data_IF_361672351188
#
_entry.id   IF_361672351188
#
_cell.length_a   1.000
_cell.length_b   1.000
_cell.length_c   1.000
_cell.angle_alpha   90.00
_cell.angle_beta   90.00
_cell.angle_gamma   90.00
#
_symmetry.space_group_name_H-M   'P 1'
#
loop_
_entity.id
_entity.type
_entity.pdbx_description
1 polymer ?
#
# COMPACT_ATOMS: atom_id res chain seq x y z
N UNK A 1 5.63 -4.78 -6.46
CA UNK A 1 6.29 -3.61 -5.50
C UNK A 1 4.90 -2.42 -5.23
N UNK A 2 5.03 -2.12 -3.92
CA UNK A 2 4.36 -0.80 -3.68
C UNK A 2 5.10 0.32 -3.60
N UNK A 3 4.27 1.43 -4.56
CA UNK A 3 4.82 2.63 -4.62
C UNK A 3 3.40 3.26 -4.03
N UNK A 4 3.84 4.33 -3.06
CA UNK A 4 2.41 5.40 -3.11
C UNK A 4 3.14 6.65 -2.67
N UNK A 5 2.28 7.70 -3.74
CA UNK A 5 3.38 8.81 -4.06
C UNK A 5 2.24 9.93 -3.46
N UNK A 6 2.56 11.47 -2.99
CA UNK A 6 1.86 12.19 -2.80
C UNK A 6 2.36 13.39 -2.79
N UNK A 7 1.99 14.35 -2.16
CA UNK A 7 2.05 15.74 -1.88
C UNK A 7 3.47 15.79 -1.39
N UNK A 8 3.55 14.99 0.42
CA UNK A 8 4.32 14.96 1.24
C UNK A 8 5.41 14.49 1.04
N UNK A 9 5.26 13.18 -0.36
CA UNK A 9 6.63 12.32 -0.69
C UNK A 9 6.59 11.23 -1.15
N UNK A 10 7.25 10.19 -1.00
CA UNK A 10 6.46 8.91 -1.33
C UNK A 10 7.29 7.72 -1.04
N UNK A 11 6.87 6.88 -0.57
CA UNK A 11 6.56 4.84 0.27
C UNK A 11 7.17 4.48 -1.16
N UNK A 12 8.29 3.32 -0.65
CA UNK A 12 8.52 2.28 -1.48
C UNK A 12 8.79 1.06 -0.69
N UNK A 13 7.67 0.40 -1.59
CA UNK A 13 8.18 -1.05 -0.24
C UNK A 13 7.83 -2.64 -1.29
N UNK A 14 9.33 -3.21 -1.28
CA UNK A 14 9.36 -4.66 -2.72
C UNK A 14 10.38 -5.04 -1.84
N UNK A 15 10.52 -5.92 -3.02
CA UNK A 15 11.46 -6.95 -2.69
C UNK A 15 12.91 -6.46 -2.33
N UNK A 16 13.35 -5.64 -2.86
CA UNK A 16 14.63 -4.62 -2.66
C UNK A 16 14.84 -4.07 -1.73
N UNK A 17 13.85 -4.32 -0.42
CA UNK A 17 13.43 -3.48 0.79
C UNK A 17 12.41 -2.24 0.69
N UNK A 18 12.98 -1.35 1.78
CA UNK A 18 11.96 -0.68 1.69
C UNK A 18 12.83 0.95 1.78
N UNK A 19 11.83 2.36 1.16
CA UNK A 19 12.52 4.07 0.91
C UNK A 19 11.57 4.37 1.34
N UNK A 20 12.28 5.75 1.90
CA UNK A 20 10.82 6.67 2.19
C UNK A 20 11.71 7.65 1.70
N UNK A 21 10.96 8.78 0.77
CA UNK A 21 11.54 10.05 0.47
C UNK A 21 10.60 11.62 0.66
N UNK A 22 10.72 12.17 1.11
CA UNK A 22 10.42 13.18 1.76
C UNK A 22 10.16 14.76 0.74
N UNK A 23 9.36 15.34 0.54
CA UNK A 23 9.23 16.76 -0.17
C UNK A 23 9.81 17.50 0.49
N UNK A 24 11.42 17.98 -0.07
CA UNK A 24 11.80 19.50 0.59
C UNK A 24 11.66 21.01 -0.69
N UNK A 25 12.31 21.06 -0.27
CA UNK A 25 12.38 22.25 -1.72
C UNK A 25 13.70 22.36 -1.91
N UNK A 26 13.94 22.62 -3.36
CA UNK A 26 14.98 22.14 -4.37
C UNK A 26 16.10 23.12 -3.57
N UNK A 27 17.58 22.28 -3.86
CA UNK A 27 18.59 23.39 -3.48
C UNK A 27 18.70 23.79 -5.17
N UNK A 28 18.74 23.18 -6.01
CA UNK A 28 18.95 23.43 -7.29
C UNK A 28 18.23 24.32 -8.26
N UNK A 29 17.28 24.55 -8.10
CA UNK A 29 16.25 25.35 -8.68
C UNK A 29 15.09 26.14 -7.53
N UNK A 30 14.97 27.44 -7.55
CA UNK A 30 14.38 28.25 -6.60
C UNK A 30 12.68 28.23 -7.31
N UNK A 31 11.65 27.85 -6.58
CA UNK A 31 10.74 27.67 -6.73
C UNK A 31 9.96 25.85 -6.76
N UNK A 32 11.15 24.93 -6.87
CA UNK A 32 10.87 23.77 -7.43
C UNK A 32 11.04 23.28 -5.54
N UNK A 33 9.94 21.90 -5.72
CA UNK A 33 10.61 20.66 -4.83
C UNK A 33 11.17 19.50 -5.13
N UNK A 34 11.75 18.88 -4.52
CA UNK A 34 12.80 17.82 -4.52
C UNK A 34 12.55 16.55 -3.50
N UNK A 35 12.48 15.10 -3.87
CA UNK A 35 12.03 14.53 -3.20
C UNK A 35 14.09 13.85 -2.54
N UNK A 36 13.40 14.17 -0.99
CA UNK A 36 14.79 13.35 -0.58
C UNK A 36 14.86 12.17 0.49
N UNK A 37 15.81 11.40 -0.24
CA UNK A 37 15.66 10.00 0.38
C UNK A 37 16.19 10.22 2.59
N UNK A 38 15.08 9.76 3.10
CA UNK A 38 15.57 10.24 4.40
C UNK A 38 15.65 8.62 5.05
N UNK A 39 15.96 8.20 6.20
CA UNK A 39 16.32 6.85 6.60
C UNK A 39 14.56 6.05 6.79
N UNK A 40 14.53 5.13 6.32
CA UNK A 40 12.87 4.46 6.91
C UNK A 40 13.07 4.07 8.57
N UNK A 41 11.92 4.79 8.90
CA UNK A 41 11.57 4.58 10.61
C UNK A 41 11.52 2.73 10.94
N UNK A 42 12.56 2.56 11.59
CA UNK A 42 12.87 1.25 12.40
C UNK A 42 11.62 0.76 13.37
N UNK A 43 10.86 -0.23 13.12
CA UNK A 43 9.62 -0.51 14.34
C UNK A 43 10.65 -1.47 15.56
N UNK A 44 9.97 -0.54 16.51
CA UNK A 44 10.28 -0.98 18.29
C UNK A 44 10.30 -2.67 18.34
N UNK A 45 9.95 -3.51 17.60
CA UNK A 45 9.83 -4.63 17.67
C UNK A 45 9.56 -5.60 16.24
N UNK A 46 10.08 -6.46 15.72
CA UNK A 46 9.80 -6.82 14.49
C UNK A 46 9.27 -8.26 15.02
N UNK A 47 8.47 -8.09 14.27
CA UNK A 47 7.15 -8.84 14.29
C UNK A 47 7.06 -9.62 12.38
N UNK A 48 6.51 -11.18 12.41
CA UNK A 48 6.18 -10.78 10.96
C UNK A 48 5.06 -10.95 10.91
N UNK A 49 4.18 -10.45 9.66
CA UNK A 49 3.24 -10.39 9.68
C UNK A 49 1.84 -11.19 9.13
N UNK A 50 2.39 -12.88 9.44
CA UNK A 50 1.71 -13.80 9.78
C UNK A 50 1.67 -13.83 11.07
N UNK A 51 2.40 -13.69 11.96
CA UNK A 51 2.16 -14.01 13.44
C UNK A 51 1.16 -13.10 13.95
N UNK A 52 1.26 -11.09 13.14
CA UNK A 52 0.55 -9.98 13.43
C UNK A 52 -0.86 -10.61 12.98
N UNK A 53 -0.90 -11.16 11.81
CA UNK A 53 -2.34 -11.62 11.04
C UNK A 53 -3.19 -12.78 11.95
N UNK A 54 -2.73 -13.51 12.24
CA UNK A 54 -2.95 -14.41 13.16
C UNK A 54 -3.49 -14.05 14.57
N UNK A 55 -2.74 -13.17 15.37
CA UNK A 55 -3.04 -12.50 16.31
C UNK A 55 -4.74 -12.02 16.38
N UNK A 56 -4.28 -10.87 15.33
CA UNK A 56 -5.61 -10.04 14.97
C UNK A 56 -7.04 -11.00 14.80
N UNK A 57 -6.93 -12.09 13.81
CA UNK A 57 -8.03 -13.07 13.88
C UNK A 57 -8.69 -13.60 14.89
N UNK A 58 -7.44 -14.44 15.62
CA UNK A 58 -8.34 -14.11 16.84
C UNK A 58 -8.94 -13.11 17.86
N UNK A 59 -8.38 -12.03 17.79
CA UNK A 59 -8.89 -11.03 18.59
C UNK A 59 -10.37 -10.29 18.25
N UNK A 60 -10.40 -10.81 16.41
CA UNK A 60 -11.75 -10.28 15.68
C UNK A 60 -13.04 -10.80 16.16
N UNK A 61 -13.15 -12.44 16.92
CA UNK A 61 -13.90 -12.95 17.38
C UNK A 61 -14.36 -12.40 18.50
N UNK A 62 -13.43 -11.47 19.09
CA UNK A 62 -14.07 -10.49 20.49
C UNK A 62 -14.91 -8.83 19.82
N UNK A 63 -13.64 -8.05 18.60
CA UNK A 63 -14.62 -6.87 18.82
C UNK A 63 -13.72 -7.17 16.84
N UNK A 64 -15.04 -6.21 16.40
CA UNK A 64 -14.40 -6.20 14.82
C UNK A 64 -13.35 -5.67 14.62
N UNK A 65 -12.30 -6.57 13.61
CA UNK A 65 -10.88 -6.20 12.99
C UNK A 65 -10.86 -4.89 11.56
N UNK A 66 -10.00 -4.72 11.39
CA UNK A 66 -9.91 -3.60 10.53
C UNK A 66 -10.01 -3.67 8.91
N UNK A 67 -10.51 -5.56 8.73
CA UNK A 67 -10.99 -5.59 8.16
C UNK A 67 -12.02 -6.82 8.13
N UNK A 68 -13.22 -6.58 6.96
CA UNK A 68 -14.95 -7.19 6.93
C UNK A 68 -14.59 -8.46 5.71
N UNK A 69 -15.64 -9.19 5.91
CA UNK A 69 -15.96 -9.83 4.73
C UNK A 69 -16.25 -8.59 3.40
N UNK A 70 -17.04 -7.70 3.61
CA UNK A 70 -17.09 -6.85 2.44
C UNK A 70 -15.81 -5.99 1.57
N UNK A 71 -14.53 -6.25 2.48
CA UNK A 71 -13.32 -5.94 2.25
C UNK A 71 -12.74 -6.93 1.34
N UNK A 72 -13.13 -8.14 1.36
CA UNK A 72 -12.43 -9.04 1.03
C UNK A 72 -13.55 -9.72 -0.53
N UNK A 73 -14.66 -9.10 -0.24
CA UNK A 73 -15.83 -9.51 -1.47
C UNK A 73 -15.33 -8.19 -2.52
N UNK A 74 -14.90 -7.02 -2.37
CA UNK A 74 -14.40 -5.56 -3.27
C UNK A 74 -13.05 -6.30 -3.79
N UNK A 75 -12.30 -7.36 -3.23
CA UNK A 75 -10.61 -7.36 -3.59
C UNK A 75 -11.15 -8.11 -4.44
N UNK A 76 -12.03 -9.46 -4.36
CA UNK A 76 -12.44 -10.55 -5.09
C UNK A 76 -13.14 -9.98 -6.68
N UNK A 77 -14.00 -9.06 -6.02
CA UNK A 77 -14.79 -8.14 -7.53
C UNK A 77 -13.79 -7.73 -8.19
N UNK A 78 -12.43 -6.83 -7.57
CA UNK A 78 -11.46 -5.94 -8.30
C UNK A 78 -10.78 -7.14 -9.44
N UNK A 79 -9.99 -8.59 -8.46
CA UNK A 79 -9.35 -9.41 -9.45
C UNK A 79 -10.35 -10.14 -10.28
N UNK A 80 -11.30 -10.37 -10.10
CA UNK A 80 -12.68 -10.87 -11.34
C UNK A 80 -12.48 -9.58 -12.20
N UNK A 81 -12.65 -8.45 -12.11
CA UNK A 81 -13.30 -7.07 -13.11
C UNK A 81 -11.66 -7.25 -13.90
N UNK A 82 -9.99 -7.18 -13.39
CA UNK A 82 -8.98 -7.27 -14.00
C UNK A 82 -9.15 -8.64 -14.99
N UNK A 83 -9.22 -10.02 -14.30
CA UNK A 83 -9.31 -10.91 -15.48
C UNK A 83 -10.53 -10.89 -16.90
N UNK A 84 -11.47 -10.44 -16.43
CA UNK A 84 -12.91 -9.63 -17.41
C UNK A 84 -12.64 -8.73 -18.58
N UNK A 85 -11.78 -7.69 -18.30
CA UNK A 85 -10.91 -6.95 -18.81
C UNK A 85 -9.98 -6.91 -19.75
N UNK A 86 -8.89 -8.18 -18.99
CA UNK A 86 -7.93 -9.10 -19.96
C UNK A 86 -8.85 -9.89 -21.10
N UNK A 87 -9.94 -10.45 -20.66
CA UNK A 87 -10.45 -11.14 -21.87
C UNK A 87 -11.41 -10.74 -22.91
N UNK A 88 -11.15 -9.31 -22.68
CA UNK A 88 -11.96 -8.22 -23.55
C UNK A 88 -11.12 -7.02 -23.82
N UNK A 89 -9.75 -7.82 -24.20
CA UNK A 89 -8.37 -6.87 -24.84
C UNK A 89 -8.23 -5.57 -23.85
N UNK A 90 -8.05 -5.47 -23.08
CA UNK A 90 -7.95 -4.66 -22.26
C UNK A 90 -8.92 -3.50 -22.10
N UNK A 91 -9.88 -3.82 -22.32
CA UNK A 91 -11.34 -3.02 -21.93
C UNK A 91 -11.49 -2.23 -20.39
N UNK A 92 -11.70 -1.03 -20.26
CA UNK A 92 -12.15 -0.47 -19.62
C UNK A 92 -13.02 -0.93 -18.56
N UNK A 93 -13.25 -1.62 -17.27
CA UNK A 93 -14.31 -1.62 -16.95
C UNK A 93 -14.40 -1.49 -15.71
N UNK A 94 -15.99 -1.42 -15.11
CA UNK A 94 -16.13 -0.56 -13.39
C UNK A 94 -16.14 -2.22 -12.55
N UNK A 95 -15.60 -1.63 -11.30
CA UNK A 95 -15.20 -2.16 -10.42
C UNK A 95 -16.61 -2.23 -10.25
N UNK A 96 -17.21 -3.78 -9.21
CA UNK A 96 -18.87 -3.67 -8.76
C UNK A 96 -18.93 -3.25 -7.22
#
# INVERSE_FOLDING_TARGET
ELDIQGSEGRLLIGNAGRELYVTQKSKRFKGFQELEKIPFPEPKRYETPFIGGAREMVKSIRKPGDSSGEDALKTLETIYTIYKSAQQKGKRLRIK
#
